data_IF_302727189947
#
_entry.id   IF_302727189947
#
_cell.length_a   1.000
_cell.length_b   1.000
_cell.length_c   1.000
_cell.angle_alpha   90.00
_cell.angle_beta   90.00
_cell.angle_gamma   90.00
#
_symmetry.space_group_name_H-M   'P 1'
#
loop_
_entity.id
_entity.type
_entity.pdbx_description
1 polymer ?
#
# COMPACT_ATOMS: atom_id res chain seq x y z
N UNK A 1 4.49 10.72 8.86
CA UNK A 1 4.66 9.70 7.50
C UNK A 1 5.08 8.49 7.76
N UNK A 2 4.66 6.94 7.29
CA UNK A 2 4.85 5.98 7.38
C UNK A 2 6.41 5.73 7.23
N UNK A 3 6.95 4.63 7.95
CA UNK A 3 8.60 4.18 7.64
C UNK A 3 8.54 2.81 7.66
N UNK A 4 7.58 2.23 7.59
CA UNK A 4 7.33 0.74 7.50
C UNK A 4 6.20 0.49 6.92
N UNK A 5 6.36 -0.17 5.88
CA UNK A 5 5.21 -1.58 5.30
C UNK A 5 5.81 -2.49 4.88
N UNK A 6 5.24 -3.54 5.87
CA UNK A 6 6.20 -4.90 5.27
C UNK A 6 5.33 -5.92 5.70
N UNK A 7 4.97 -6.76 4.68
CA UNK A 7 4.14 -7.88 4.38
C UNK A 7 4.99 -9.38 5.05
N UNK A 8 4.50 -10.25 6.36
CA UNK A 8 5.85 -11.21 6.66
C UNK A 8 5.14 -12.22 5.65
N UNK A 9 5.91 -13.20 4.82
CA UNK A 9 5.13 -14.10 3.97
C UNK A 9 4.70 -15.21 4.82
N UNK A 10 3.86 -15.82 4.06
CA UNK A 10 2.83 -17.21 4.31
C UNK A 10 2.10 -16.85 5.59
N UNK A 11 1.94 -15.78 6.45
CA UNK A 11 1.13 -15.14 7.25
C UNK A 11 -0.04 -14.03 7.22
N UNK A 12 0.14 -13.55 6.03
CA UNK A 12 -1.16 -12.70 5.61
C UNK A 12 -0.78 -11.37 6.84
N UNK A 13 0.32 -11.36 7.23
CA UNK A 13 0.10 -10.15 8.10
C UNK A 13 1.22 -9.26 7.91
N UNK A 14 0.61 -7.79 7.92
CA UNK A 14 1.05 -6.52 7.19
C UNK A 14 1.40 -6.38 8.42
N UNK A 15 2.59 -5.27 8.41
CA UNK A 15 3.09 -4.53 9.81
C UNK A 15 3.78 -3.24 9.25
N UNK A 16 3.32 -2.49 9.98
CA UNK A 16 2.85 -0.89 9.12
C UNK A 16 3.40 0.15 10.60
N UNK A 17 4.50 0.37 10.47
CA UNK A 17 5.39 1.81 11.58
C UNK A 17 5.17 2.79 10.82
N UNK A 18 5.20 4.41 12.01
CA UNK A 18 5.32 5.18 11.07
C UNK A 18 5.15 6.64 12.15
N UNK A 19 5.20 7.81 12.12
CA UNK A 19 5.02 8.98 13.17
C UNK A 19 4.33 9.64 12.48
N UNK A 20 3.17 10.87 12.98
CA UNK A 20 2.95 11.53 13.05
C UNK A 20 4.00 12.76 13.52
N UNK A 21 4.01 13.57 12.51
CA UNK A 21 4.96 15.36 12.82
C UNK A 21 3.83 15.80 13.33
N UNK A 22 4.16 16.87 14.29
CA UNK A 22 3.28 17.65 15.11
C UNK A 22 3.96 18.78 15.08
N UNK A 23 3.24 20.04 15.19
CA UNK A 23 4.34 21.70 14.70
C UNK A 23 3.18 22.06 15.54
N UNK A 24 3.84 22.57 16.88
CA UNK A 24 3.24 22.49 18.37
C UNK A 24 3.68 24.28 18.43
N UNK A 25 2.61 24.57 18.61
CA UNK A 25 3.17 26.32 19.26
C UNK A 25 2.14 26.19 20.47
N UNK A 26 3.37 27.46 21.24
CA UNK A 26 2.11 27.73 22.64
C UNK A 26 3.01 29.19 22.48
N UNK A 27 2.22 30.21 23.46
CA UNK A 27 3.11 31.24 24.28
C UNK A 27 3.39 31.06 26.42
N UNK A 28 4.58 31.72 26.16
CA UNK A 28 4.80 31.99 27.37
C UNK A 28 4.51 33.12 28.05
N UNK A 29 4.33 33.02 29.50
CA UNK A 29 4.14 34.35 30.60
C UNK A 29 5.55 34.58 30.95
N UNK A 30 6.22 35.30 30.82
CA UNK A 30 7.70 36.08 30.87
C UNK A 30 7.51 37.32 32.20
N UNK A 31 6.27 38.10 31.39
CA UNK A 31 5.59 39.04 32.88
C UNK A 31 4.26 39.85 32.56
N UNK A 32 4.04 39.17 33.83
CA UNK A 32 2.02 39.94 33.90
C UNK A 32 2.17 40.98 34.94
N UNK A 33 1.20 41.84 34.66
CA UNK A 33 0.47 43.21 35.30
C UNK A 33 -0.82 43.50 35.21
N UNK A 34 -1.18 44.06 35.84
CA UNK A 34 -2.38 44.30 36.32
C UNK A 34 -3.40 44.48 35.17
N UNK A 35 -2.80 45.14 33.94
CA UNK A 35 -3.72 45.74 32.40
C UNK A 35 -2.93 44.50 31.63
N UNK A 36 -1.73 43.66 31.74
CA UNK A 36 -1.27 43.62 30.34
C UNK A 36 -0.60 41.87 30.59
N UNK A 37 -0.20 41.24 29.83
CA UNK A 37 0.46 39.93 29.87
C UNK A 37 1.15 39.84 29.02
N UNK A 38 2.71 39.51 29.19
CA UNK A 38 3.73 39.69 28.10
C UNK A 38 4.32 38.70 28.25
N UNK A 39 5.33 38.01 26.80
CA UNK A 39 5.59 36.54 26.65
C UNK A 39 6.09 36.44 25.20
N UNK A 40 6.91 34.88 25.21
CA UNK A 40 7.32 34.71 24.01
C UNK A 40 6.51 33.94 23.05
N UNK A 41 6.63 33.96 21.70
CA UNK A 41 6.23 32.59 21.42
C UNK A 41 6.68 31.70 20.91
N UNK A 42 6.71 30.55 21.32
CA UNK A 42 7.50 29.04 21.33
C UNK A 42 7.11 28.18 20.23
N UNK A 43 7.54 27.37 19.58
CA UNK A 43 7.44 26.45 18.83
C UNK A 43 8.04 24.96 19.15
N UNK A 44 7.57 23.55 19.34
CA UNK A 44 8.34 22.47 19.19
C UNK A 44 7.77 21.64 18.17
N UNK A 45 9.01 20.69 17.19
CA UNK A 45 8.20 19.80 16.55
C UNK A 45 8.25 18.65 17.04
N UNK A 46 7.41 17.71 17.53
CA UNK A 46 7.60 16.11 17.64
C UNK A 46 7.13 15.29 16.60
N UNK A 47 7.32 13.84 16.80
CA UNK A 47 7.22 13.53 15.96
C UNK A 47 6.44 12.02 16.64
N UNK A 48 5.50 11.73 17.12
CA UNK A 48 4.54 11.01 17.98
C UNK A 48 4.81 9.75 17.19
N UNK A 49 5.44 8.46 17.33
CA UNK A 49 6.05 6.87 16.35
C UNK A 49 4.28 6.26 17.21
N UNK A 50 3.65 5.74 15.74
CA UNK A 50 3.22 4.25 15.94
C UNK A 50 3.43 2.91 15.13
N UNK A 51 2.86 2.37 15.82
CA UNK A 51 3.26 0.84 15.05
C UNK A 51 1.59 0.11 14.92
N UNK A 52 1.26 -0.86 14.21
CA UNK A 52 0.32 -1.72 14.15
C UNK A 52 0.66 -2.63 13.17
N UNK A 53 0.03 -3.89 13.61
CA UNK A 53 -0.57 -5.15 12.39
C UNK A 53 -1.85 -5.53 12.03
N UNK A 54 -2.26 -5.48 10.83
CA UNK A 54 -3.72 -6.15 10.35
C UNK A 54 -3.24 -7.22 9.60
N UNK A 55 -4.09 -8.44 9.45
CA UNK A 55 -4.13 -9.35 8.27
C UNK A 55 -4.87 -9.24 7.35
N UNK A 56 -4.16 -9.21 6.44
CA UNK A 56 -4.65 -8.88 4.98
C UNK A 56 -5.30 -10.11 4.06
N UNK A 57 -6.55 -9.80 3.22
CA UNK A 57 -6.99 -11.07 2.60
C UNK A 57 -6.69 -10.29 0.99
N UNK A 58 -6.10 -11.31 0.33
CA UNK A 58 -5.21 -10.99 -1.10
C UNK A 58 -6.36 -12.18 -1.95
N UNK A 59 -6.93 -11.03 -2.97
CA UNK A 59 -8.11 -12.04 -4.53
C UNK A 59 -6.80 -12.39 -4.85
N UNK A 60 -5.83 -11.82 -5.23
CA UNK A 60 -4.26 -12.73 -5.63
C UNK A 60 -2.92 -13.00 -4.39
N UNK A 61 -2.99 -14.01 -4.59
CA UNK A 61 -1.89 -14.33 -3.18
C UNK A 61 -0.36 -13.73 -3.61
N UNK A 62 0.35 -13.18 -2.83
CA UNK A 62 1.80 -12.98 -3.30
C UNK A 62 2.93 -14.24 -3.33
N UNK A 63 3.27 -14.22 -4.64
CA UNK A 63 4.25 -15.36 -5.25
C UNK A 63 5.47 -14.98 -4.20
N UNK A 64 5.88 -16.16 -3.96
CA UNK A 64 7.14 -15.36 -3.64
C UNK A 64 7.94 -17.08 -3.65
N UNK A 65 9.70 -16.50 -4.01
CA UNK A 65 10.82 -17.54 -5.12
C UNK A 65 10.56 -17.88 -3.80
N UNK A 66 10.86 -19.37 -4.31
CA UNK A 66 11.88 -20.60 -3.67
C UNK A 66 12.93 -20.93 -4.36
N UNK A 67 14.25 -21.16 -3.09
CA UNK A 67 15.49 -21.08 -3.25
C UNK A 67 15.51 -22.97 -3.22
N UNK A 68 15.74 -23.49 -4.48
CA UNK A 68 16.08 -25.09 -4.43
C UNK A 68 17.24 -25.23 -4.76
N UNK A 69 17.96 -26.09 -3.74
CA UNK A 69 19.19 -26.98 -3.96
C UNK A 69 18.65 -28.44 -4.05
N UNK A 70 19.04 -29.07 -4.90
CA UNK A 70 18.77 -30.27 -5.07
C UNK A 70 19.98 -31.28 -5.70
N UNK A 71 20.39 -32.24 -5.00
CA UNK A 71 21.40 -33.39 -5.72
C UNK A 71 20.84 -34.05 -6.71
N UNK A 72 21.66 -34.11 -7.99
CA UNK A 72 20.72 -35.13 -9.27
C UNK A 72 21.44 -36.49 -8.97
N UNK A 73 21.51 -37.34 -8.21
CA UNK A 73 22.01 -38.13 -7.47
C UNK A 73 20.77 -39.17 -7.78
N UNK A 74 21.11 -40.12 -9.07
CA UNK A 74 20.50 -41.37 -9.41
C UNK A 74 19.31 -40.69 -10.59
N UNK A 75 19.41 -40.72 -11.68
CA UNK A 75 18.92 -41.61 -13.09
C UNK A 75 19.31 -42.83 -12.98
N UNK A 76 18.44 -43.06 -12.09
CA UNK A 76 18.32 -45.13 -12.84
C UNK A 76 16.79 -45.32 -13.13
N UNK A 77 16.39 -45.57 -14.48
CA UNK A 77 16.94 -46.88 -14.30
C UNK A 77 17.29 -47.41 -15.80
N UNK A 78 18.11 -46.23 -17.17
CA UNK A 78 18.72 -47.08 -17.88
C UNK A 78 19.81 -46.44 -18.70
N UNK A 79 20.46 -46.06 -17.72
CA UNK A 79 21.44 -44.69 -18.86
C UNK A 79 22.97 -44.45 -17.72
N UNK A 80 24.19 -45.65 -18.19
CA UNK A 80 24.95 -45.22 -18.78
C UNK A 80 26.03 -44.76 -17.66
N UNK A 81 26.02 -44.36 -16.84
CA UNK A 81 27.12 -43.53 -15.88
C UNK A 81 27.06 -43.78 -14.72
N UNK A 82 28.07 -44.99 -14.48
CA UNK A 82 28.57 -45.65 -13.25
C UNK A 82 29.67 -44.65 -12.47
N UNK A 83 30.09 -43.50 -12.66
CA UNK A 83 31.15 -42.65 -11.69
C UNK A 83 30.18 -42.21 -10.43
N UNK A 84 30.87 -42.87 -9.18
CA UNK A 84 30.03 -42.61 -8.09
C UNK A 84 31.44 -41.54 -7.71
N UNK A 85 31.73 -40.68 -8.21
CA UNK A 85 31.93 -39.35 -8.11
C UNK A 85 32.14 -38.19 -8.52
N UNK A 86 31.20 -38.27 -9.14
CA UNK A 86 30.47 -37.04 -9.76
C UNK A 86 29.20 -36.66 -8.99
N UNK A 87 29.43 -35.18 -8.14
CA UNK A 87 28.05 -34.57 -7.75
C UNK A 87 27.75 -33.72 -8.40
N UNK A 88 26.92 -34.02 -8.91
CA UNK A 88 25.81 -33.25 -9.68
C UNK A 88 24.27 -32.10 -8.88
N UNK A 89 24.73 -30.66 -8.79
CA UNK A 89 24.09 -29.79 -8.21
C UNK A 89 22.67 -29.30 -8.77
N UNK A 90 21.74 -29.22 -8.91
CA UNK A 90 21.10 -28.20 -9.23
C UNK A 90 20.74 -26.80 -8.75
N UNK A 91 20.94 -25.93 -8.89
CA UNK A 91 20.63 -24.33 -8.12
C UNK A 91 20.02 -23.71 -9.12
N UNK A 92 18.79 -23.20 -8.61
CA UNK A 92 17.89 -22.86 -9.04
C UNK A 92 16.96 -21.69 -8.34
N UNK A 93 17.36 -20.40 -8.51
CA UNK A 93 16.52 -19.09 -7.85
C UNK A 93 15.72 -18.17 -8.82
N UNK A 94 14.48 -18.50 -8.38
CA UNK A 94 13.17 -17.86 -8.93
C UNK A 94 13.20 -16.69 -8.08
N UNK A 95 13.56 -14.99 -8.89
CA UNK A 95 13.66 -14.61 -8.00
C UNK A 95 11.67 -13.54 -8.44
N UNK A 96 10.60 -13.56 -7.70
CA UNK A 96 10.01 -12.96 -7.90
C UNK A 96 10.10 -11.26 -7.44
N UNK A 97 9.04 -10.45 -7.90
CA UNK A 97 9.38 -9.08 -7.57
C UNK A 97 8.72 -9.09 -5.63
N UNK A 98 9.39 -8.33 -5.40
CA UNK A 98 8.68 -8.24 -3.93
C UNK A 98 7.65 -7.25 -4.07
N UNK A 99 6.67 -7.91 -2.43
CA UNK A 99 5.39 -6.93 -2.35
C UNK A 99 5.70 -5.70 -1.83
N UNK A 100 4.95 -4.53 -2.28
CA UNK A 100 5.51 -3.31 -1.68
C UNK A 100 4.28 -2.91 -1.43
N UNK A 101 4.06 -1.83 -0.67
CA UNK A 101 3.16 -0.87 -0.39
C UNK A 101 3.09 0.42 -1.07
N UNK A 102 1.83 1.05 -1.10
CA UNK A 102 1.61 2.44 -1.24
C UNK A 102 0.35 3.04 -0.95
N UNK A 103 1.08 4.66 -0.08
CA UNK A 103 0.27 5.13 0.64
C UNK A 103 -0.82 5.61 -0.31
N UNK A 104 -2.02 5.41 -0.28
CA UNK A 104 -3.20 5.77 -1.16
C UNK A 104 -4.01 7.40 -0.39
N UNK A 105 -4.26 6.59 0.90
CA UNK A 105 -4.96 8.04 1.11
C UNK A 105 -4.41 7.43 3.28
N UNK A 106 -4.27 9.41 3.93
CA UNK A 106 -4.15 9.33 5.39
C UNK A 106 -4.84 10.28 5.93
N UNK A 107 -5.74 10.19 7.11
CA UNK A 107 -6.32 10.76 7.51
C UNK A 107 -6.34 11.16 9.06
N UNK A 108 -6.09 12.25 9.62
CA UNK A 108 -5.84 12.33 11.26
C UNK A 108 -6.96 13.03 11.72
N UNK A 109 -7.86 13.01 12.75
CA UNK A 109 -8.61 13.09 13.11
C UNK A 109 -8.33 13.48 14.84
N UNK A 110 -7.91 15.10 15.45
CA UNK A 110 -7.59 15.47 16.76
C UNK A 110 -8.40 16.00 17.56
N UNK A 111 -8.16 15.97 19.14
CA UNK A 111 -8.75 16.59 19.52
C UNK A 111 -7.74 17.38 20.83
N UNK A 112 -7.68 18.84 21.18
CA UNK A 112 -6.44 19.44 22.12
C UNK A 112 -7.62 19.16 23.65
N UNK A 113 -6.95 19.06 24.55
CA UNK A 113 -7.61 19.22 25.75
C UNK A 113 -6.21 20.19 26.76
N UNK A 114 -6.87 21.02 27.17
CA UNK A 114 -5.62 21.91 27.75
C UNK A 114 -6.19 22.20 29.18
N UNK A 115 -5.60 21.68 30.13
CA UNK A 115 -6.11 21.80 31.39
C UNK A 115 -6.13 23.39 31.90
N UNK A 116 -6.80 24.21 31.89
CA UNK A 116 -6.82 25.76 32.13
C UNK A 116 -6.97 25.87 33.65
N UNK A 117 -7.03 25.06 34.93
CA UNK A 117 -7.51 25.03 35.86
C UNK A 117 -6.54 26.10 36.96
N UNK A 118 -5.17 26.94 36.10
CA UNK A 118 -4.51 27.52 37.26
C UNK A 118 -5.13 29.14 36.39
N UNK A 119 -5.95 29.97 37.47
CA UNK A 119 -6.27 31.55 36.73
C UNK A 119 -4.33 31.98 37.14
N UNK A 120 -4.27 33.31 36.46
CA UNK A 120 -3.00 33.55 36.08
C UNK A 120 -2.93 34.56 37.54
N UNK A 121 -3.52 35.27 37.66
CA UNK A 121 -3.61 36.28 38.83
C UNK A 121 -4.95 37.36 38.83
N UNK A 122 -5.40 37.52 40.23
CA UNK A 122 -6.39 37.52 40.74
C UNK A 122 -7.23 39.04 39.81
N UNK A 123 -6.46 39.82 39.48
CA UNK A 123 -5.99 40.50 38.72
C UNK A 123 -6.72 40.45 36.98
N UNK A 124 -6.38 39.61 36.60
CA UNK A 124 -6.94 38.92 35.60
C UNK A 124 -7.61 37.90 35.20
N UNK A 125 -9.10 37.64 35.45
CA UNK A 125 -9.57 36.74 35.77
C UNK A 125 -10.09 35.84 34.46
N UNK A 126 -10.57 36.44 33.72
CA UNK A 126 -10.21 35.86 32.32
C UNK A 126 -9.56 34.93 31.50
N UNK A 127 -8.40 35.50 32.18
CA UNK A 127 -6.85 34.89 31.40
C UNK A 127 -6.30 33.33 32.27
N UNK A 128 -6.23 32.63 31.21
CA UNK A 128 -6.10 31.01 32.08
C UNK A 128 -4.77 30.77 31.46
N UNK A 129 -3.70 30.12 32.54
CA UNK A 129 -2.71 29.66 31.88
C UNK A 129 -2.62 27.77 32.07
N UNK A 130 -1.96 27.36 31.21
CA UNK A 130 -2.36 25.62 31.33
C UNK A 130 -0.33 25.45 31.33
N UNK A 131 -0.26 24.16 31.94
CA UNK A 131 0.86 23.56 31.77
C UNK A 131 1.09 22.05 31.19
N UNK A 132 0.07 21.58 30.62
CA UNK A 132 -0.11 20.47 30.04
C UNK A 132 -1.30 20.40 29.21
N UNK A 133 -0.58 19.82 27.67
CA UNK A 133 -1.41 19.59 26.70
C UNK A 133 -1.71 18.05 26.71
N UNK A 134 -2.78 17.66 26.43
CA UNK A 134 -3.51 16.33 26.37
C UNK A 134 -3.94 16.80 24.82
N UNK A 135 -3.79 15.69 24.18
CA UNK A 135 -3.96 15.60 22.30
C UNK A 135 -4.36 13.95 22.44
N UNK A 136 -5.75 14.10 21.96
CA UNK A 136 -6.55 12.64 21.29
C UNK A 136 -6.61 12.94 20.04
N UNK A 137 -5.80 11.69 19.40
CA UNK A 137 -5.88 11.52 18.14
C UNK A 137 -5.78 9.99 17.93
N UNK A 138 -6.86 9.98 16.23
CA UNK A 138 -7.17 9.04 15.33
C UNK A 138 -6.26 9.12 14.17
N UNK A 139 -5.67 8.05 13.67
CA UNK A 139 -4.96 8.31 12.37
C UNK A 139 -5.95 6.88 11.58
N UNK A 140 -6.79 7.27 10.34
CA UNK A 140 -6.90 6.24 8.98
C UNK A 140 -5.87 6.65 8.45
N UNK A 141 -4.93 5.09 7.91
CA UNK A 141 -4.37 5.03 6.39
C UNK A 141 -5.32 3.75 5.67
N UNK A 142 -5.06 4.53 4.86
CA UNK A 142 -5.22 3.11 3.32
C UNK A 142 -4.23 3.00 2.71
N UNK A 143 -3.53 1.69 2.65
CA UNK A 143 -2.30 0.93 1.73
C UNK A 143 -2.77 0.34 0.56
N UNK A 144 -2.14 0.58 -0.05
CA UNK A 144 -2.58 -1.06 -1.19
C UNK A 144 -1.18 -1.29 -1.00
N UNK A 145 -1.65 -2.90 -1.31
CA UNK A 145 -0.41 -3.69 -0.72
C UNK A 145 -0.44 -4.75 -2.29
N UNK A 146 0.91 -4.29 -2.89
CA UNK A 146 1.03 -4.87 -4.14
C UNK A 146 2.19 -5.96 -4.82
N UNK A 147 1.98 -6.49 -5.77
CA UNK A 147 3.09 -6.90 -6.65
C UNK A 147 2.89 -7.32 -7.68
N UNK A 148 4.25 -6.91 -8.74
CA UNK A 148 3.79 -7.02 -9.56
C UNK A 148 3.93 -8.64 -10.34
N UNK A 149 2.77 -9.19 -11.20
CA UNK A 149 3.21 -11.01 -11.33
C UNK A 149 2.55 -10.88 -12.91
N UNK A 150 4.00 -11.61 -13.12
CA UNK A 150 3.31 -12.29 -14.86
C UNK A 150 2.32 -12.89 -14.76
N UNK A 151 1.06 -12.47 -15.85
CA UNK A 151 0.01 -13.38 -15.97
C UNK A 151 0.21 -14.28 -17.31
N UNK A 152 -0.24 -15.55 -17.52
CA UNK A 152 -0.84 -16.38 -18.74
C UNK A 152 -1.79 -15.64 -19.41
N UNK A 153 -1.73 -15.03 -20.72
CA UNK A 153 -2.89 -14.41 -21.26
C UNK A 153 -3.84 -15.81 -22.07
N UNK A 154 -4.73 -16.63 -21.89
CA UNK A 154 -5.29 -17.60 -22.33
C UNK A 154 -5.61 -17.60 -23.92
N UNK A 155 -5.14 -18.23 -24.70
CA UNK A 155 -5.68 -18.07 -26.21
C UNK A 155 -7.01 -17.50 -26.62
N UNK A 156 -7.35 -16.54 -26.91
CA UNK A 156 -9.08 -16.72 -26.86
C UNK A 156 -9.38 -17.99 -27.91
N UNK A 157 -11.16 -18.60 -27.15
CA UNK A 157 -11.72 -19.33 -27.93
C UNK A 157 -12.18 -19.41 -29.13
N UNK A 158 -11.94 -17.91 -30.23
CA UNK A 158 -13.00 -18.00 -31.04
C UNK A 158 -11.66 -17.38 -32.13
N UNK A 159 -11.39 -17.12 -33.10
CA UNK A 159 -10.28 -16.58 -34.36
C UNK A 159 -10.09 -14.84 -34.35
N UNK A 160 -8.80 -14.83 -33.61
CA UNK A 160 -8.64 -13.44 -33.25
C UNK A 160 -7.68 -12.75 -34.36
N UNK A 161 -7.94 -12.35 -35.03
CA UNK A 161 -6.80 -11.67 -36.03
C UNK A 161 -6.07 -10.26 -35.56
N UNK A 162 -4.92 -10.42 -34.97
CA UNK A 162 -4.20 -9.14 -34.25
C UNK A 162 -3.53 -8.52 -35.65
N UNK A 163 -4.47 -7.20 -35.21
CA UNK A 163 -4.00 -5.83 -36.07
C UNK A 163 -3.11 -5.13 -35.71
N UNK A 164 -1.73 -5.13 -36.89
CA UNK A 164 -0.51 -4.70 -35.73
C UNK A 164 0.11 -3.32 -35.85
N UNK A 165 -1.45 -3.01 -36.92
CA UNK A 165 -0.99 -1.63 -37.11
C UNK A 165 -1.93 -0.74 -37.14
N UNK A 166 -2.84 -0.52 -36.38
CA UNK A 166 -3.89 0.07 -36.49
C UNK A 166 -4.14 1.46 -36.62
N UNK A 167 -4.46 1.55 -37.94
CA UNK A 167 -4.69 3.12 -38.67
C UNK A 167 -5.39 4.25 -38.33
N UNK A 168 -6.46 4.01 -37.50
CA UNK A 168 -7.82 4.68 -37.22
C UNK A 168 -7.41 5.72 -35.95
N UNK A 169 -7.89 6.70 -35.84
CA UNK A 169 -8.71 7.44 -34.74
C UNK A 169 -9.70 6.80 -34.32
N UNK A 170 -10.45 6.58 -33.13
CA UNK A 170 -11.16 6.37 -32.40
C UNK A 170 -12.63 6.51 -33.72
N UNK A 171 -13.00 6.14 -35.02
CA UNK A 171 -13.85 6.48 -35.84
C UNK A 171 -14.22 5.05 -36.31
N UNK A 172 -15.47 5.07 -36.17
CA UNK A 172 -16.29 3.75 -37.01
C UNK A 172 -15.61 2.88 -37.74
N UNK A 173 -14.73 2.13 -38.23
CA UNK A 173 -14.95 1.31 -39.67
C UNK A 173 -15.69 0.03 -39.73
N UNK A 174 -16.93 0.35 -40.55
CA UNK A 174 -18.22 -0.07 -40.78
C UNK A 174 -17.38 -1.78 -41.42
N UNK A 175 -16.41 -2.47 -41.00
CA UNK A 175 -16.67 -3.97 -42.03
C UNK A 175 -15.33 -4.98 -40.64
N UNK A 176 -15.28 -4.60 -39.76
CA UNK A 176 -14.69 -5.10 -38.72
C UNK A 176 -15.66 -5.12 -37.32
N UNK A 177 -16.10 -5.87 -37.33
CA UNK A 177 -16.94 -6.24 -35.57
C UNK A 177 -15.97 -6.35 -34.65
N UNK A 178 -15.18 -5.22 -34.45
CA UNK A 178 -14.23 -5.49 -33.37
C UNK A 178 -15.12 -5.62 -31.76
N UNK A 179 -15.26 -6.85 -30.69
CA UNK A 179 -15.97 -7.09 -29.80
C UNK A 179 -14.82 -6.68 -28.85
N UNK A 180 -15.21 -5.68 -28.17
CA UNK A 180 -14.07 -5.20 -26.72
C UNK A 180 -14.30 -6.21 -25.46
N UNK A 181 -13.52 -6.90 -25.24
CA UNK A 181 -13.51 -8.18 -23.68
C UNK A 181 -12.80 -7.21 -23.04
N UNK A 182 -13.29 -7.05 -21.96
CA UNK A 182 -13.13 -7.14 -20.54
C UNK A 182 -12.72 -7.67 -19.70
N UNK A 183 -11.56 -8.03 -19.27
CA UNK A 183 -10.79 -8.65 -18.38
C UNK A 183 -10.87 -8.51 -17.17
N UNK A 184 -11.36 -9.52 -16.15
CA UNK A 184 -11.78 -9.25 -14.98
C UNK A 184 -10.53 -10.98 -14.39
N UNK A 185 -10.87 -10.96 -13.02
CA UNK A 185 -10.15 -12.22 -12.06
C UNK A 185 -11.03 -13.06 -11.29
N UNK A 186 -11.72 -14.16 -11.99
CA UNK A 186 -12.96 -14.68 -10.74
C UNK A 186 -11.97 -15.91 -9.70
N UNK A 187 -12.10 -15.56 -8.41
CA UNK A 187 -11.37 -16.50 -7.43
C UNK A 187 -11.11 -18.27 -7.66
N UNK A 188 -12.41 -18.79 -8.56
CA UNK A 188 -12.75 -20.31 -9.02
C UNK A 188 -12.13 -20.21 -10.62
N UNK A 189 -12.24 -19.19 -11.20
CA UNK A 189 -12.43 -19.35 -12.66
C UNK A 189 -11.04 -18.91 -13.57
N UNK A 190 -10.68 -18.00 -12.32
CA UNK A 190 -8.92 -17.50 -13.07
C UNK A 190 -9.38 -16.21 -14.02
N UNK A 191 -8.48 -16.16 -14.61
CA UNK A 191 -8.76 -15.01 -16.28
C UNK A 191 -9.99 -15.09 -16.46
N UNK A 192 -11.31 -13.99 -16.50
CA UNK A 192 -12.14 -14.22 -17.45
C UNK A 192 -12.55 -12.98 -18.31
N UNK A 193 -13.08 -13.46 -19.57
CA UNK A 193 -12.92 -12.10 -20.28
C UNK A 193 -15.01 -12.12 -20.64
N UNK A 194 -15.34 -10.99 -20.41
CA UNK A 194 -16.69 -10.74 -20.75
C UNK A 194 -16.75 -9.91 -22.15
N UNK A 195 -17.20 -10.29 -22.88
CA UNK A 195 -17.57 -8.98 -24.39
C UNK A 195 -18.93 -8.03 -23.38
N UNK A 196 -18.39 -7.28 -24.02
CA UNK A 196 -18.91 -5.08 -23.73
C UNK A 196 -19.42 -5.08 -24.52
N UNK A 197 -21.39 -5.28 -24.63
CA UNK A 197 -21.98 -4.81 -25.70
C UNK A 197 -21.15 -2.97 -25.97
N UNK A 198 -20.52 -2.52 -27.17
CA UNK A 198 -20.40 -1.15 -27.67
C UNK A 198 -21.96 -0.38 -27.52
N UNK A 199 -22.14 0.17 -26.17
CA UNK A 199 -23.58 1.36 -26.35
C UNK A 199 -23.27 2.29 -27.74
N UNK A 200 -23.87 1.63 -28.65
CA UNK A 200 -24.32 3.01 -29.88
C UNK A 200 -24.59 4.06 -29.04
N UNK A 201 -23.86 5.37 -29.00
CA UNK A 201 -24.20 6.59 -28.29
C UNK A 201 -24.76 7.08 -29.87
N UNK A 202 -26.53 7.16 -29.41
CA UNK A 202 -26.96 7.35 -30.27
C UNK A 202 -26.69 9.76 -30.28
N UNK A 203 -26.46 9.93 -31.55
CA UNK A 203 -26.15 11.26 -31.42
C UNK A 203 -27.60 11.56 -31.95
N UNK A 204 -27.61 12.81 -31.02
CA UNK A 204 -28.92 13.82 -31.25
C UNK A 204 -28.38 15.33 -31.24
#
# INVERSE_FOLDING_TARGET
MITQCKLIPYTNKLFIAGHVQKNIQFSTIDCTNQTSISGSIQHTTVNIPFKCVTKIHFSNCPIYGKEYKKRLNSLDNNMLNKNEKEDSWIHYNKLYEPVYCELEHARILETDILDRNTPLLNTLPNEKSFREITEKMVVYIRLKVLQNQNICIPEPSCEVTVVKDWPGECGSSKDVKCVEIEVGFDPERGMIGKEVPVEELDEN
#
